data_IF_841916560816
#
_entry.id   IF_841916560816
#
_cell.length_a   1.000
_cell.length_b   1.000
_cell.length_c   1.000
_cell.angle_alpha   90.00
_cell.angle_beta   90.00
_cell.angle_gamma   90.00
#
_symmetry.space_group_name_H-M   'P 1'
#
loop_
_entity.id
_entity.type
_entity.pdbx_description
1 polymer ?
#
# COMPACT_ATOMS: atom_id res chain seq x y z
N UNK A 1 14.60 -1.82 -47.50
CA UNK A 1 14.43 -1.67 -45.62
C UNK A 1 13.38 -1.37 -44.83
N UNK A 2 12.71 -2.14 -44.02
CA UNK A 2 11.57 -1.91 -43.42
C UNK A 2 12.56 -2.44 -42.16
N UNK A 3 12.44 -2.50 -41.19
CA UNK A 3 12.93 -2.62 -39.53
C UNK A 3 11.73 -2.80 -39.03
N UNK A 4 11.60 -4.48 -38.71
CA UNK A 4 10.34 -4.58 -37.77
C UNK A 4 10.94 -3.84 -35.87
N UNK A 5 10.31 -3.18 -35.92
CA UNK A 5 10.49 -2.75 -34.20
C UNK A 5 10.12 -3.90 -33.51
N UNK A 6 11.08 -3.93 -32.37
CA UNK A 6 10.61 -5.12 -31.47
C UNK A 6 9.54 -4.43 -30.47
N UNK A 7 8.36 -4.98 -30.12
CA UNK A 7 7.49 -4.35 -29.03
C UNK A 7 8.20 -5.01 -28.38
N UNK A 8 8.91 -3.92 -27.16
CA UNK A 8 9.43 -4.34 -25.81
C UNK A 8 7.79 -4.48 -25.02
N UNK A 9 8.04 -5.65 -24.63
CA UNK A 9 6.91 -6.02 -23.16
C UNK A 9 7.44 -5.22 -22.16
N UNK A 10 6.09 -4.53 -22.10
CA UNK A 10 6.52 -3.80 -20.93
C UNK A 10 6.14 -4.78 -19.72
N UNK A 11 6.99 -4.99 -18.76
CA UNK A 11 7.10 -6.24 -17.30
C UNK A 11 5.60 -6.04 -17.02
N UNK A 12 4.25 -6.58 -17.20
CA UNK A 12 3.68 -6.51 -16.47
C UNK A 12 3.78 -6.48 -15.09
N UNK A 13 3.64 -5.74 -14.18
CA UNK A 13 3.85 -6.15 -12.97
C UNK A 13 2.87 -7.10 -12.69
N UNK A 14 3.92 -8.66 -12.19
CA UNK A 14 2.80 -9.39 -11.74
C UNK A 14 2.27 -9.62 -10.69
N UNK A 15 0.69 -9.25 -10.54
CA UNK A 15 -0.34 -9.05 -9.77
C UNK A 15 0.03 -10.37 -8.96
N UNK A 16 0.54 -10.31 -7.80
CA UNK A 16 0.66 -11.56 -7.09
C UNK A 16 -1.06 -12.09 -6.30
N UNK A 17 -1.46 -13.25 -6.55
CA UNK A 17 -2.78 -13.72 -6.02
C UNK A 17 -2.50 -13.79 -4.53
N UNK A 18 -3.70 -13.41 -3.75
CA UNK A 18 -3.25 -12.99 -2.14
C UNK A 18 -2.42 -14.19 -1.28
N UNK A 19 -2.57 -15.73 -1.96
CA UNK A 19 -2.22 -17.08 -1.73
C UNK A 19 -0.83 -16.99 -1.63
N UNK A 20 -0.16 -16.25 -2.75
CA UNK A 20 1.29 -16.08 -3.28
C UNK A 20 1.97 -14.83 -2.12
N UNK A 21 1.52 -14.52 -1.62
CA UNK A 21 1.89 -12.77 -0.82
C UNK A 21 1.76 -13.74 0.73
N UNK A 22 0.95 -14.30 1.34
CA UNK A 22 0.73 -15.21 2.37
C UNK A 22 1.90 -15.92 3.18
N UNK A 23 2.38 -16.67 2.54
CA UNK A 23 3.59 -17.70 3.15
C UNK A 23 5.34 -16.04 3.26
N UNK A 24 4.91 -15.06 2.35
CA UNK A 24 6.00 -14.12 3.26
C UNK A 24 5.44 -13.57 4.29
N UNK A 25 4.39 -12.99 4.93
CA UNK A 25 3.96 -12.64 5.85
C UNK A 25 4.22 -13.30 7.36
N UNK A 26 4.54 -14.80 7.37
CA UNK A 26 4.24 -16.28 8.37
C UNK A 26 5.82 -15.46 9.14
N UNK A 27 5.15 -15.17 10.68
CA UNK A 27 6.03 -14.82 11.26
C UNK A 27 5.87 -13.03 11.71
N UNK A 28 5.21 -12.24 11.29
CA UNK A 28 5.00 -10.99 11.35
C UNK A 28 3.77 -11.42 12.38
N UNK A 29 3.46 -9.86 13.10
CA UNK A 29 2.01 -10.13 14.19
C UNK A 29 1.15 -9.43 12.94
N UNK A 30 -0.31 -9.45 13.05
CA UNK A 30 -1.07 -8.90 12.45
C UNK A 30 -1.03 -7.62 12.52
N UNK A 31 -0.96 -6.62 13.76
CA UNK A 31 -0.54 -5.43 13.56
C UNK A 31 0.55 -4.95 13.08
N UNK A 32 1.57 -5.96 12.48
CA UNK A 32 2.77 -5.15 11.77
C UNK A 32 2.31 -4.99 10.45
N UNK A 33 1.77 -6.36 9.73
CA UNK A 33 1.49 -6.40 8.45
C UNK A 33 0.32 -5.29 8.20
N UNK A 34 -0.80 -5.43 8.63
CA UNK A 34 -1.34 -4.28 8.79
C UNK A 34 -1.37 -2.71 8.77
N UNK A 35 -0.21 -2.33 9.94
CA UNK A 35 0.38 -1.16 9.97
C UNK A 35 1.16 -0.84 8.48
N UNK A 36 2.18 -1.51 7.97
CA UNK A 36 2.80 -2.09 6.83
C UNK A 36 1.89 -1.32 5.45
N UNK A 37 0.78 -2.54 5.44
CA UNK A 37 0.04 -1.81 4.62
C UNK A 37 -0.56 -0.65 4.38
N UNK A 38 -1.37 -0.20 5.66
CA UNK A 38 -1.87 1.11 5.69
C UNK A 38 -0.64 1.94 5.50
N UNK A 39 0.45 2.16 5.78
CA UNK A 39 1.51 3.04 5.41
C UNK A 39 1.58 3.08 3.90
N UNK A 40 1.98 2.05 3.43
CA UNK A 40 2.13 1.64 2.24
C UNK A 40 0.84 2.53 0.93
N UNK A 41 -0.23 2.38 1.29
CA UNK A 41 -1.27 2.36 1.07
C UNK A 41 -1.52 4.06 1.11
N UNK A 42 -1.22 4.58 2.15
CA UNK A 42 -1.00 6.26 2.29
C UNK A 42 0.17 6.54 1.28
N UNK A 43 1.26 6.28 1.25
CA UNK A 43 2.22 6.31 0.53
C UNK A 43 1.93 6.62 -0.88
N UNK A 44 1.86 5.62 -1.31
CA UNK A 44 0.82 5.20 -3.12
C UNK A 44 -0.48 6.27 -3.14
N UNK A 45 -1.39 6.87 -2.15
CA UNK A 45 -1.73 7.83 -2.15
C UNK A 45 -1.95 9.03 -1.77
N UNK A 46 -0.39 9.66 -2.27
CA UNK A 46 -0.32 11.02 -1.71
C UNK A 46 -0.37 11.55 -0.20
N UNK A 47 -0.90 10.33 0.75
CA UNK A 47 -1.23 10.73 2.03
C UNK A 47 -2.67 11.19 1.92
N UNK A 48 -3.47 11.05 0.92
CA UNK A 48 -4.62 11.19 0.72
C UNK A 48 -5.35 9.78 1.83
N UNK A 49 -6.12 10.10 3.17
CA UNK A 49 -6.78 9.03 3.67
C UNK A 49 -7.59 9.14 3.25
N UNK A 50 -8.62 9.92 2.30
CA UNK A 50 -9.94 9.59 1.70
C UNK A 50 -9.58 8.28 0.53
N UNK A 51 -8.62 8.44 -0.11
CA UNK A 51 -8.57 7.92 -1.16
C UNK A 51 -7.87 6.16 -0.41
N UNK A 52 -6.98 6.73 0.13
CA UNK A 52 -6.38 5.32 0.88
C UNK A 52 -7.66 4.57 1.64
N UNK A 53 -8.33 5.30 2.26
CA UNK A 53 -9.45 4.41 3.31
C UNK A 53 -10.18 3.54 2.15
N UNK A 54 -10.10 3.76 0.88
CA UNK A 54 -11.16 3.41 -0.16
C UNK A 54 -10.25 2.38 -0.66
N UNK A 55 -9.46 2.40 -0.99
CA UNK A 55 -8.14 1.37 -2.14
C UNK A 55 -8.25 -0.02 -0.68
N UNK A 56 -8.00 0.64 0.93
CA UNK A 56 -8.69 -0.31 2.14
C UNK A 56 -9.69 -0.93 2.17
N UNK A 57 -10.52 -0.47 1.83
CA UNK A 57 -12.03 -1.37 2.18
C UNK A 57 -12.39 -0.55 3.75
N UNK A 58 -11.39 0.20 4.35
CA UNK A 58 -11.89 1.25 5.72
C UNK A 58 -13.07 1.66 6.07
N UNK A 59 -13.52 2.34 7.01
CA UNK A 59 -13.88 3.61 6.95
C UNK A 59 -12.60 5.01 7.11
N UNK A 60 -13.03 6.27 6.56
CA UNK A 60 -11.81 7.30 6.83
C UNK A 60 -11.66 7.65 8.26
N UNK A 61 -12.62 7.44 9.60
CA UNK A 61 -12.73 6.87 10.77
C UNK A 61 -11.65 5.76 11.22
N UNK A 62 -11.67 5.23 10.98
CA UNK A 62 -10.77 3.63 10.92
C UNK A 62 -9.42 3.96 10.39
N UNK A 63 -9.31 4.97 9.79
CA UNK A 63 -7.41 5.35 9.09
C UNK A 63 -7.18 6.37 9.60
N UNK A 64 -7.81 7.27 10.07
CA UNK A 64 -7.49 8.42 11.09
C UNK A 64 -7.38 7.96 12.61
N UNK A 65 -7.97 6.64 13.18
CA UNK A 65 -7.56 6.52 14.08
C UNK A 65 -6.52 5.64 13.94
N UNK A 66 -6.44 4.54 13.09
CA UNK A 66 -4.68 4.07 12.92
C UNK A 66 -3.36 5.02 13.20
N UNK A 67 -3.66 5.83 12.20
CA UNK A 67 -2.73 7.03 11.92
C UNK A 67 -2.35 7.45 13.42
N UNK A 68 -3.39 7.86 13.64
CA UNK A 68 -2.97 8.77 15.55
C UNK A 68 -2.23 7.41 15.73
N UNK A 69 -2.63 5.83 16.28
CA UNK A 69 -1.84 5.39 16.82
C UNK A 69 -0.79 5.33 16.18
N UNK A 70 -0.19 5.43 15.16
CA UNK A 70 0.93 4.84 14.41
C UNK A 70 2.18 5.98 14.82
N UNK A 71 1.62 7.37 15.00
CA UNK A 71 2.12 8.82 15.09
C UNK A 71 2.26 9.02 16.77
N UNK A 72 1.54 8.39 17.50
CA UNK A 72 1.80 8.24 18.77
C UNK A 72 3.14 7.10 19.28
N UNK A 73 3.08 6.50 18.72
CA UNK A 73 4.09 5.29 18.88
C UNK A 73 5.39 5.83 18.24
N UNK A 74 5.36 6.94 17.46
CA UNK A 74 6.70 7.27 16.84
C UNK A 74 6.88 7.31 15.48
N UNK A 75 6.08 6.46 15.00
CA UNK A 75 6.15 5.75 13.21
C UNK A 75 5.86 7.16 13.01
N UNK A 76 6.35 7.01 11.43
CA UNK A 76 6.43 8.48 10.57
C UNK A 76 5.23 8.01 9.58
N UNK A 77 4.47 8.44 9.14
CA UNK A 77 3.45 8.35 8.66
C UNK A 77 3.19 9.45 7.45
N UNK A 78 3.22 8.84 6.20
CA UNK A 78 3.14 9.71 4.95
C UNK A 78 2.20 11.35 4.70
N UNK A 79 2.80 12.35 5.13
CA UNK A 79 1.73 13.37 5.08
C UNK A 79 0.98 13.80 4.14
N UNK A 80 0.10 14.39 4.07
CA UNK A 80 -1.21 14.56 2.59
C UNK A 80 -0.04 15.85 2.38
N UNK A 81 -0.03 15.82 0.61
CA UNK A 81 0.13 16.54 -0.72
C UNK A 81 -0.16 17.11 -1.03
N UNK A 82 -0.50 18.75 -1.49
CA UNK A 82 -1.51 19.15 -1.89
C UNK A 82 -1.62 19.02 -2.96
#
# INVERSE_FOLDING_TARGET
MTTVHVAASEPGAQFLAPHQIVPLLIGATVDEVERELVLQTLARCDGNRTRASRVLGLSVRTLRNKIRIYAASGIDVPAYQD
#
